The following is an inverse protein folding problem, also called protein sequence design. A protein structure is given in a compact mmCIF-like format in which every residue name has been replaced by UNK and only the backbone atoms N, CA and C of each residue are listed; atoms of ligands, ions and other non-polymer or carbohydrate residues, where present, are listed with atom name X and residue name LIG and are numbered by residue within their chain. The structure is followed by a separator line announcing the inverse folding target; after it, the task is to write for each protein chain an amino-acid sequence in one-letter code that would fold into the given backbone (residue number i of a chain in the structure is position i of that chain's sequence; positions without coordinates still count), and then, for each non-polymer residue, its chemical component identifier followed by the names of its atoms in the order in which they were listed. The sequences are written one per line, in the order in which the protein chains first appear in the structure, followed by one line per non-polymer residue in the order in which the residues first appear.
data_IF_794254154361
#
_entry.id   IF_794254154361
#
_cell.length_a   1.000
_cell.length_b   1.000
_cell.length_c   1.000
_cell.angle_alpha   90.00
_cell.angle_beta   90.00
_cell.angle_gamma   90.00
#
_symmetry.space_group_name_H-M   'P 1'
#
loop_
_entity.id
_entity.type
_entity.pdbx_description
1 polymer ?
#
# COMPACT_ATOMS: atom_id res chain seq x y z
N UNK A 1 18.54 -25.41 -15.86
CA UNK A 1 17.59 -25.36 -15.22
C UNK A 1 17.69 -24.71 -14.12
N UNK A 2 18.71 -23.91 -14.40
CA UNK A 2 18.67 -22.23 -13.13
C UNK A 2 17.71 -21.33 -13.46
N UNK A 3 17.32 -21.37 -14.77
CA UNK A 3 15.97 -19.95 -15.57
C UNK A 3 14.81 -20.71 -14.75
N UNK A 4 14.15 -21.63 -14.57
CA UNK A 4 13.08 -22.40 -13.93
C UNK A 4 13.05 -21.95 -12.29
N UNK A 5 13.95 -22.33 -11.78
CA UNK A 5 13.66 -21.32 -10.45
C UNK A 5 13.65 -20.19 -10.02
N UNK A 6 14.13 -19.58 -10.82
CA UNK A 6 13.42 -18.11 -11.02
C UNK A 6 12.25 -17.88 -10.95
N UNK A 7 11.34 -19.08 -11.84
CA UNK A 7 10.03 -17.44 -12.53
C UNK A 7 8.48 -18.44 -11.08
N UNK A 8 9.33 -19.62 -10.54
CA UNK A 8 8.54 -20.00 -9.69
C UNK A 8 8.59 -19.29 -8.21
N UNK A 9 9.99 -18.50 -7.91
CA UNK A 9 9.93 -17.55 -6.46
C UNK A 9 9.10 -16.29 -7.26
N UNK A 10 9.41 -16.08 -8.10
CA UNK A 10 9.07 -14.80 -8.75
C UNK A 10 7.48 -14.30 -8.59
N UNK A 11 6.41 -15.38 -9.07
CA UNK A 11 5.09 -15.95 -8.56
C UNK A 11 4.93 -16.14 -6.91
N UNK A 12 5.94 -17.04 -6.65
CA UNK A 12 5.40 -17.09 -5.04
C UNK A 12 5.89 -15.75 -4.49
N UNK A 13 6.53 -15.18 -4.61
CA UNK A 13 6.81 -13.64 -4.07
C UNK A 13 5.33 -13.02 -4.19
N UNK A 14 4.80 -12.99 -5.60
CA UNK A 14 3.55 -11.97 -5.76
C UNK A 14 2.28 -12.54 -5.37
N UNK A 15 2.44 -13.25 -4.77
CA UNK A 15 1.18 -14.49 -4.23
C UNK A 15 1.32 -14.44 -2.62
N UNK A 16 2.64 -14.06 -2.25
CA UNK A 16 2.65 -13.50 -0.84
C UNK A 16 2.59 -11.84 -0.59
N UNK A 17 2.65 -11.33 -1.83
CA UNK A 17 2.63 -9.97 -1.69
C UNK A 17 1.02 -9.62 -1.54
N UNK A 18 0.25 -10.24 -1.70
CA UNK A 18 -1.27 -10.49 -1.70
C UNK A 18 -1.65 -10.61 -0.37
N UNK A 19 -0.89 -11.71 0.60
CA UNK A 19 -1.52 -11.96 1.73
C UNK A 19 -0.74 -10.80 2.63
N UNK A 20 0.33 -10.18 2.38
CA UNK A 20 0.87 -9.02 3.40
C UNK A 20 -0.14 -8.05 2.80
N UNK A 21 -1.00 -7.73 2.13
CA UNK A 21 -1.46 -6.58 1.64
C UNK A 21 -3.03 -6.64 2.65
N UNK A 22 -3.38 -7.66 2.59
CA UNK A 22 -4.98 -8.66 3.50
C UNK A 22 -4.68 -7.90 5.03
N UNK A 23 -3.21 -7.99 5.70
CA UNK A 23 -3.23 -7.99 6.96
C UNK A 23 -2.80 -6.40 6.73
N UNK A 24 -2.38 -5.27 6.40
CA UNK A 24 -2.50 -4.03 6.67
C UNK A 24 -3.77 -3.80 6.41
N UNK A 25 -4.39 -3.66 7.08
CA UNK A 25 -5.98 -3.05 7.21
C UNK A 25 -5.91 -1.23 8.15
N UNK A 26 -5.44 -0.46 6.89
CA UNK A 26 -5.22 0.54 7.26
C UNK A 26 -6.34 1.84 7.53
N UNK A 27 -7.55 0.96 6.89
CA UNK A 27 -8.60 1.37 7.64
C UNK A 27 -9.25 1.21 9.44
N UNK A 28 -8.95 0.28 9.70
CA UNK A 28 -8.79 -0.24 10.97
C UNK A 28 -8.08 0.64 12.26
N UNK A 29 -6.63 0.74 11.53
CA UNK A 29 -5.27 1.96 12.34
C UNK A 29 -5.97 3.31 12.23
N UNK A 30 -6.78 3.50 10.96
CA UNK A 30 -7.31 4.97 11.01
C UNK A 30 -8.30 5.31 11.92
N UNK A 31 -9.54 4.19 11.96
CA UNK A 31 -10.20 4.35 13.21
C UNK A 31 -10.00 4.41 14.55
N UNK A 32 -9.25 3.32 14.55
CA UNK A 32 -8.25 3.56 15.97
C UNK A 32 -7.74 5.16 16.52
N UNK A 33 -6.69 5.40 15.65
CA UNK A 33 -6.39 6.89 15.58
C UNK A 33 -7.30 7.87 15.84
N UNK A 34 -8.58 8.14 15.26
CA UNK A 34 -9.81 9.05 15.17
C UNK A 34 -10.38 8.57 16.44
N UNK A 35 -10.75 7.45 16.98
CA UNK A 35 -11.34 7.56 18.32
C UNK A 35 -9.97 7.89 19.31
N UNK A 36 -8.69 7.94 19.47
CA UNK A 36 -8.04 8.20 20.31
C UNK A 36 -8.04 9.74 20.65
N UNK A 37 -8.00 10.57 19.43
CA UNK A 37 -7.72 11.74 18.99
C UNK A 37 -9.27 12.68 19.81
N UNK A 38 -10.30 12.15 19.59
CA UNK A 38 -11.82 12.20 20.14
C UNK A 38 -11.66 12.42 21.29
N UNK A 39 -11.39 10.88 21.79
CA UNK A 39 -11.07 10.89 23.63
C UNK A 39 -10.07 11.88 24.33
N UNK A 40 -9.15 12.30 23.76
CA UNK A 40 -8.54 13.42 24.29
C UNK A 40 -9.09 14.74 23.92
N UNK A 41 -9.35 14.89 22.64
CA UNK A 41 -11.00 16.64 22.89
C UNK A 41 -11.82 16.61 23.73
N UNK A 42 -12.85 15.09 24.69
CA UNK A 42 -13.25 15.22 25.48
C UNK A 42 -12.88 15.29 26.51
N UNK A 43 -11.47 14.38 26.96
CA UNK A 43 -10.88 14.76 28.32
C UNK A 43 -10.49 16.27 28.33
N UNK A 44 -10.03 17.03 27.35
CA UNK A 44 -9.90 18.78 27.21
C UNK A 44 -10.78 19.62 27.44
N UNK A 45 -12.20 19.10 27.22
CA UNK A 45 -13.27 19.82 27.53
C UNK A 45 -14.00 19.70 28.38
N UNK A 46 -13.41 18.71 29.85
CA UNK A 46 -14.25 18.49 30.87
C UNK A 46 -12.97 19.13 31.91
N UNK A 47 -11.78 19.09 31.70
CA UNK A 47 -10.97 19.95 31.72
C UNK A 47 -11.31 21.75 31.76
N UNK A 48 -11.51 22.13 30.40
CA UNK A 48 -12.20 23.54 30.28
C UNK A 48 -13.41 23.63 31.06
N UNK A 49 -14.56 22.86 31.11
CA UNK A 49 -15.52 22.90 31.88
C UNK A 49 -15.33 23.26 33.75
N UNK A 50 -14.45 22.65 34.17
CA UNK A 50 -13.66 22.84 35.25
C UNK A 50 -13.09 23.59 35.79
N UNK A 51 -12.07 24.60 34.55
CA UNK A 51 -11.91 25.99 35.31
C UNK A 51 -12.03 26.34 34.67
N UNK A 52 -13.51 26.72 34.11
CA UNK A 52 -14.53 27.83 34.31
C UNK A 52 -15.86 27.45 35.10
N UNK A 53 -15.62 27.02 36.13
CA UNK A 53 -16.02 26.88 37.53
C UNK A 53 -15.21 27.55 38.11
N UNK A 54 -14.36 27.17 38.48
CA UNK A 54 -12.95 27.73 39.35
C UNK A 54 -12.56 28.96 39.11
N UNK A 55 -12.45 29.46 37.88
CA UNK A 55 -12.83 31.07 37.63
C UNK A 55 -13.68 32.00 37.99
N UNK A 56 -14.87 31.39 38.69
CA UNK A 56 -15.92 32.35 39.14
C UNK A 56 -15.29 33.05 40.91
N UNK A 57 -14.32 32.31 41.20
CA UNK A 57 -13.25 32.97 41.93
C UNK A 57 -12.27 33.69 41.70
N UNK A 58 -12.08 35.10 41.47
CA UNK A 58 -11.59 35.99 41.76
C UNK A 58 -9.75 36.28 41.37
N UNK A 59 -9.55 35.29 40.88
CA UNK A 59 -7.86 35.41 40.33
C UNK A 59 -8.06 35.78 39.10
N UNK A 60 -6.96 36.63 38.27
CA UNK A 60 -6.56 37.07 37.29
C UNK A 60 -6.05 36.08 36.40
N UNK A 61 -4.94 35.25 37.31
CA UNK A 61 -3.85 34.44 36.97
C UNK A 61 -4.64 32.65 36.05
N UNK A 62 -5.92 32.67 36.66
CA UNK A 62 -6.76 31.23 36.05
C UNK A 62 -7.57 31.84 34.80
N UNK A 63 -7.47 33.15 34.40
CA UNK A 63 -7.97 33.60 32.85
C UNK A 63 -6.96 33.36 31.88
N UNK A 64 -5.92 33.02 31.95
CA UNK A 64 -5.02 33.20 30.83
C UNK A 64 -5.06 31.57 30.49
N UNK A 65 -4.68 30.45 31.83
CA UNK A 65 -4.74 29.54 31.36
C UNK A 65 -5.90 28.59 30.97
N UNK A 66 -7.26 29.19 31.78
CA UNK A 66 -8.47 29.15 31.14
C UNK A 66 -8.88 29.13 29.54
N UNK A 67 -8.08 30.03 29.14
CA UNK A 67 -7.83 30.48 27.30
C UNK A 67 -7.08 29.78 26.57
N UNK A 68 -5.96 29.38 27.58
CA UNK A 68 -4.94 28.23 26.82
C UNK A 68 -5.24 26.72 26.80
N UNK A 69 -6.27 26.69 27.77
CA UNK A 69 -7.21 24.85 27.79
C UNK A 69 -7.70 25.20 26.53
N UNK A 70 -9.06 26.43 26.65
CA UNK A 70 -9.90 26.38 25.45
C UNK A 70 -9.32 26.49 24.40
N UNK A 71 -8.62 26.91 23.92
CA UNK A 71 -7.02 27.03 22.67
C UNK A 71 -7.11 25.14 22.28
N UNK A 72 -6.37 24.42 23.89
CA UNK A 72 -5.94 23.39 23.09
C UNK A 72 -7.30 22.21 22.85
N UNK A 73 -8.40 22.88 23.00
CA UNK A 73 -9.36 21.92 23.29
C UNK A 73 -10.00 21.95 21.27
N UNK A 74 -9.92 23.35 21.03
CA UNK A 74 -10.29 23.95 19.53
C UNK A 74 -8.71 23.27 18.83
N UNK A 75 -7.77 23.18 19.03
CA UNK A 75 -6.80 22.37 18.32
C UNK A 75 -6.73 21.12 17.50
N UNK A 76 -7.28 19.81 19.11
CA UNK A 76 -7.50 18.71 18.96
C UNK A 76 -8.50 18.36 18.10
N UNK A 77 -9.89 19.57 18.03
CA UNK A 77 -11.04 19.11 17.13
C UNK A 77 -10.66 19.10 15.77
N UNK A 78 -9.22 20.25 15.88
CA UNK A 78 -8.57 20.66 14.45
C UNK A 78 -7.99 19.32 14.09
N UNK A 79 -7.56 18.97 15.01
CA UNK A 79 -6.59 17.08 14.56
C UNK A 79 -7.47 16.16 13.95
N UNK A 80 -8.52 16.13 14.32
CA UNK A 80 -9.25 14.82 14.46
C UNK A 80 -10.24 15.64 13.12
N UNK A 81 -10.09 16.88 12.82
CA UNK A 81 -10.11 16.77 11.08
C UNK A 81 -9.60 16.80 10.30
N UNK A 82 -8.06 16.93 10.60
CA UNK A 82 -7.35 16.73 9.93
C UNK A 82 -7.20 14.85 9.47
N UNK A 83 -7.01 13.95 10.30
CA UNK A 83 -7.14 12.81 10.24
C UNK A 83 -8.38 12.23 9.35
N UNK A 84 -9.50 13.46 9.75
CA UNK A 84 -10.94 12.69 8.78
C UNK A 84 -10.64 13.35 7.40
N UNK A 85 -10.30 14.15 6.87
CA UNK A 85 -9.87 14.73 5.72
C UNK A 85 -8.81 14.06 4.84
N UNK A 86 -8.04 13.59 5.64
CA UNK A 86 -6.64 12.31 5.01
C UNK A 86 -6.73 11.69 3.91
N UNK A 87 -7.65 10.25 4.54
CA UNK A 87 -8.08 9.44 3.67
C UNK A 87 -8.68 9.51 1.74
N UNK A 88 -9.01 10.93 1.37
CA UNK A 88 -9.16 11.04 0.51
C UNK A 88 -7.71 11.49 -0.78
N UNK A 89 -6.57 11.69 -0.04
CA UNK A 89 -5.15 12.13 -0.44
C UNK A 89 -4.50 11.04 -0.30
N UNK A 90 -3.93 10.23 0.56
CA UNK A 90 -2.73 9.93 1.05
C UNK A 90 -2.95 8.43 1.56
N UNK A 91 -4.20 7.75 0.92
CA UNK A 91 -4.05 6.33 1.53
C UNK A 91 -4.43 5.39 0.08
N UNK A 92 -4.51 6.23 -0.67
CA UNK A 92 -5.53 5.57 -1.83
C UNK A 92 -4.29 5.22 -2.75
N UNK A 93 -3.05 5.81 -2.84
CA UNK A 93 -2.19 5.41 -3.71
C UNK A 93 -1.30 3.99 -3.59
N UNK A 94 -0.84 3.71 -2.55
CA UNK A 94 -0.19 2.54 -2.28
C UNK A 94 -1.25 1.27 -2.05
N UNK A 95 -2.12 1.09 -1.40
CA UNK A 95 -3.44 0.38 -1.50
C UNK A 95 -4.18 0.02 -3.01
N UNK A 96 -4.62 1.12 -4.08
CA UNK A 96 -4.81 0.88 -4.98
C UNK A 96 -3.56 0.26 -5.85
N UNK A 97 -2.72 0.85 -5.88
CA UNK A 97 -1.66 -0.25 -6.40
C UNK A 97 -1.28 -1.59 -6.26
N UNK A 98 -1.43 -1.63 -4.98
CA UNK A 98 -1.43 -3.11 -4.16
C UNK A 98 -2.72 -3.98 -4.82
N UNK A 99 -3.41 -3.54 -5.30
CA UNK A 99 -5.20 -4.10 -5.56
C UNK A 99 -5.10 -4.00 -7.63
N UNK A 100 -4.30 -3.19 -8.03
CA UNK A 100 -3.77 -3.28 -9.48
C UNK A 100 -3.12 -4.66 -9.64
N UNK A 101 -1.74 -4.82 -8.87
CA UNK A 101 -0.87 -5.91 -8.45
C UNK A 101 -1.53 -7.37 -8.62
N UNK A 102 -2.40 -7.23 -7.58
CA UNK A 102 -3.28 -8.12 -7.41
C UNK A 102 -4.08 -8.95 -8.64
N UNK A 103 -4.74 -8.20 -9.27
CA UNK A 103 -5.46 -8.24 -10.46
C UNK A 103 -4.54 -9.04 -11.41
N UNK A 104 -3.48 -8.15 -11.67
CA UNK A 104 -2.09 -8.77 -12.83
C UNK A 104 -2.03 -10.30 -12.47
N UNK A 105 -2.20 -10.82 -11.03
CA UNK A 105 -1.85 -12.45 -11.11
C UNK A 105 -2.51 -13.13 -11.87
N UNK A 106 -4.02 -12.69 -12.19
CA UNK A 106 -4.98 -13.95 -12.98
C UNK A 106 -4.18 -13.90 -14.09
N UNK A 107 -3.39 -12.34 -15.13
CA UNK A 107 -3.40 -12.36 -16.36
C UNK A 107 -1.79 -13.01 -16.44
N UNK A 108 -0.66 -13.12 -15.34
CA UNK A 108 0.35 -13.99 -14.98
C UNK A 108 -0.02 -15.43 -15.32
N UNK A 109 -0.66 -15.93 -14.88
CA UNK A 109 -1.28 -17.13 -14.34
C UNK A 109 -1.54 -17.99 -15.20
N UNK A 110 -2.37 -17.14 -16.88
CA UNK A 110 -2.83 -17.27 -18.04
C UNK A 110 -1.37 -18.13 -19.02
N UNK A 111 -0.57 -16.87 -19.27
CA UNK A 111 0.72 -16.68 -19.41
C UNK A 111 1.60 -18.09 -19.28
N UNK A 112 1.82 -18.26 -18.06
CA UNK A 112 2.14 -19.63 -17.47
C UNK A 112 1.84 -21.16 -18.25
N UNK A 113 0.12 -21.00 -17.59
CA UNK A 113 -0.30 -21.86 -18.62
C UNK A 113 0.17 -22.73 -20.09
N UNK A 114 -0.34 -21.65 -20.82
CA UNK A 114 0.18 -21.10 -22.75
C UNK A 114 2.03 -22.04 -22.59
N UNK A 115 2.96 -21.35 -21.65
CA UNK A 115 4.08 -22.01 -21.87
C UNK A 115 4.23 -22.99 -21.56
N UNK A 116 3.78 -23.71 -20.27
CA UNK A 116 3.81 -25.19 -19.82
C UNK A 116 3.16 -25.83 -21.12
N UNK A 117 1.80 -25.00 -21.78
CA UNK A 117 1.52 -26.05 -22.89
C UNK A 117 2.31 -26.15 -23.86
N UNK A 118 3.19 -25.13 -24.53
CA UNK A 118 4.15 -25.05 -25.45
C UNK A 118 5.20 -26.12 -25.30
N UNK A 119 5.97 -26.22 -24.37
CA UNK A 119 6.78 -27.13 -23.88
C UNK A 119 6.38 -28.23 -24.22
N UNK A 120 4.79 -28.85 -23.23
CA UNK A 120 4.65 -29.85 -23.12
C UNK A 120 4.29 -30.46 -24.83
N UNK A 121 4.05 -29.46 -25.68
CA UNK A 121 3.38 -30.33 -26.95
C UNK A 121 4.78 -30.27 -28.09
N UNK A 122 6.03 -29.17 -27.53
CA UNK A 122 6.63 -29.86 -28.17
C UNK A 122 8.00 -30.53 -27.92
N UNK A 123 7.56 -31.19 -26.71
CA UNK A 123 8.14 -32.64 -26.19
C UNK A 123 7.54 -33.95 -26.50
N UNK A 124 6.57 -33.75 -26.72
CA UNK A 124 5.38 -34.73 -27.50
C UNK A 124 5.72 -34.85 -28.77
N UNK A 125 6.13 -34.30 -29.99
CA UNK A 125 6.20 -34.08 -30.85
C UNK A 125 7.76 -34.36 -31.56
N UNK A 126 8.54 -34.06 -30.54
CA UNK A 126 10.05 -34.44 -30.58
C UNK A 126 10.02 -35.90 -30.21
N UNK A 127 9.45 -36.02 -29.50
CA UNK A 127 9.34 -38.04 -29.22
C UNK A 127 8.13 -38.80 -30.25
N UNK A 128 7.30 -38.16 -30.66
CA UNK A 128 7.08 -38.44 -31.76
C UNK A 128 7.53 -38.79 -32.77
N UNK A 129 8.57 -37.99 -33.66
CA UNK A 129 9.25 -37.91 -34.06
C UNK A 129 10.41 -39.02 -34.61
N UNK A 130 10.92 -38.71 -32.90
CA UNK A 130 11.76 -39.70 -32.39
C UNK A 130 11.72 -41.40 -32.45
N UNK A 131 9.90 -41.70 -32.78
CA UNK A 131 9.53 -43.18 -32.96
C UNK A 131 9.23 -43.18 -33.74
N UNK A 132 9.08 -42.38 -35.21
CA UNK A 132 8.81 -42.46 -36.52
C UNK A 132 7.28 -42.18 -36.31
N UNK A 133 6.88 -41.41 -35.71
CA UNK A 133 5.28 -41.90 -35.89
C UNK A 133 4.53 -40.45 -36.57
N UNK A 134 5.84 -39.12 -36.72
CA UNK A 134 5.66 -38.01 -37.13
C UNK A 134 6.98 -37.47 -38.18
N UNK A 135 6.97 -37.12 -39.34
CA UNK A 135 7.87 -36.58 -40.27
C UNK A 135 8.82 -35.41 -39.11
N UNK A 136 10.00 -35.59 -39.23
CA UNK A 136 11.12 -34.87 -38.85
C UNK A 136 11.27 -33.45 -39.26
N UNK A 137 10.52 -33.10 -40.64
CA UNK A 137 9.97 -31.64 -41.12
C UNK A 137 9.03 -31.01 -40.58
N UNK A 138 8.32 -31.38 -39.63
CA UNK A 138 7.31 -31.33 -38.88
C UNK A 138 7.83 -30.32 -37.52
N UNK A 139 8.75 -30.97 -36.84
CA UNK A 139 9.42 -30.65 -35.97
C UNK A 139 9.76 -29.03 -35.66
N UNK A 140 11.01 -28.68 -36.61
CA UNK A 140 11.04 -27.06 -36.33
C UNK A 140 10.14 -26.30 -36.11
N UNK A 141 9.16 -25.99 -37.11
CA UNK A 141 7.88 -25.12 -36.95
C UNK A 141 7.49 -25.29 -34.88
N UNK A 142 7.43 -26.00 -34.61
CA UNK A 142 6.56 -26.26 -33.28
C UNK A 142 7.66 -25.76 -32.25
N UNK A 143 9.09 -26.16 -33.00
CA UNK A 143 10.12 -25.72 -31.93
C UNK A 143 9.99 -24.29 -31.76
N UNK A 144 10.03 -23.54 -33.22
CA UNK A 144 10.26 -22.15 -33.01
C UNK A 144 9.24 -21.54 -32.81
N UNK A 145 7.85 -21.98 -32.27
CA UNK A 145 6.92 -21.56 -31.88
C UNK A 145 6.95 -21.91 -30.32
N UNK A 146 7.36 -22.48 -30.09
CA UNK A 146 7.60 -23.21 -28.65
C UNK A 146 8.89 -21.87 -28.11
N UNK A 147 9.76 -21.64 -28.09
CA UNK A 147 10.72 -20.70 -28.36
C UNK A 147 10.63 -18.97 -28.41
N UNK A 148 9.79 -18.76 -29.52
CA UNK A 148 8.54 -17.47 -29.57
C UNK A 148 8.30 -17.29 -28.50
N UNK A 149 7.23 -18.06 -27.69
CA UNK A 149 6.30 -18.21 -26.50
C UNK A 149 7.37 -17.78 -25.44
N UNK A 150 8.47 -18.70 -25.09
CA UNK A 150 9.38 -18.54 -24.05
C UNK A 150 9.65 -17.03 -23.94
N UNK A 151 10.52 -16.61 -25.21
CA UNK A 151 10.85 -15.37 -25.12
C UNK A 151 10.53 -14.05 -24.83
N UNK A 152 8.61 -14.30 -25.63
CA UNK A 152 7.73 -13.33 -25.26
C UNK A 152 7.46 -13.63 -23.40
N UNK A 153 7.66 -14.54 -22.89
CA UNK A 153 7.31 -14.84 -21.57
C UNK A 153 8.57 -13.76 -20.85
N UNK A 154 9.57 -14.08 -21.41
CA UNK A 154 11.16 -13.80 -20.66
C UNK A 154 10.92 -12.33 -20.74
N UNK A 155 10.66 -11.69 -22.03
CA UNK A 155 10.05 -9.74 -21.91
C UNK A 155 9.67 -9.47 -21.02
N UNK A 156 8.15 -10.10 -21.17
CA UNK A 156 7.14 -9.62 -20.17
C UNK A 156 7.36 -9.83 -18.89
N UNK A 157 8.37 -11.03 -18.07
CA UNK A 157 8.26 -11.17 -16.87
C UNK A 157 9.87 -10.13 -16.44
N UNK A 158 10.74 -9.84 -17.40
CA UNK A 158 11.78 -8.65 -17.24
C UNK A 158 10.76 -7.01 -16.94
N UNK A 159 10.20 -6.71 -18.33
CA UNK A 159 9.23 -5.35 -18.22
C UNK A 159 8.84 -4.99 -17.20
N UNK A 160 7.68 -6.34 -16.60
CA UNK A 160 6.96 -6.58 -15.52
C UNK A 160 8.06 -5.81 -13.67
N UNK A 161 9.24 -6.84 -14.03
CA UNK A 161 10.11 -6.54 -13.32
C UNK A 161 10.43 -4.67 -12.98
N UNK A 162 10.75 -4.14 -14.12
CA UNK A 162 11.32 -2.85 -14.32
C UNK A 162 10.02 -1.99 -13.95
N UNK A 163 8.64 -2.54 -14.39
CA UNK A 163 7.17 -1.81 -13.95
C UNK A 163 6.82 -1.57 -12.07
N UNK A 164 7.46 -3.14 -11.60
CA UNK A 164 7.25 -2.89 -10.36
C UNK A 164 8.08 -2.34 -9.40
N UNK A 165 9.69 -2.12 -10.17
CA UNK A 165 10.17 -1.17 -9.40
C UNK A 165 10.08 0.21 -9.11
N UNK A 166 9.76 0.70 -10.48
CA UNK A 166 9.09 2.29 -10.70
C UNK A 166 7.55 2.38 -9.79
N UNK A 167 6.80 1.53 -9.88
CA UNK A 167 5.68 2.05 -9.65
C UNK A 167 5.71 1.86 -8.27
N UNK A 168 6.34 0.90 -7.35
CA UNK A 168 6.17 0.84 -5.87
C UNK A 168 7.33 1.86 -5.17
N UNK A 169 8.24 2.00 -5.69
CA UNK A 169 8.81 3.35 -5.67
C UNK A 169 8.44 4.64 -5.49
N UNK A 170 7.39 4.79 -6.40
CA UNK A 170 6.70 5.98 -6.84
C UNK A 170 5.77 5.81 -5.89
N UNK A 171 4.98 5.15 -5.32
CA UNK A 171 3.82 5.03 -4.62
C UNK A 171 4.46 5.34 -2.81
N UNK A 172 5.86 4.42 -2.82
CA UNK A 172 6.07 4.36 -1.41
C UNK A 172 6.85 5.61 -1.32
N UNK A 173 7.35 6.30 -2.03
CA UNK A 173 7.77 7.97 -1.73
C UNK A 173 6.98 9.01 -1.96
N UNK A 174 5.77 8.58 -2.70
CA UNK A 174 4.50 10.02 -2.47
C UNK A 174 3.74 9.55 -1.30
N UNK A 175 3.50 7.98 -0.35
CA UNK A 175 2.94 8.06 0.90
C UNK A 175 4.01 8.39 1.96
N UNK A 176 5.49 8.10 1.59
CA UNK A 176 6.37 8.82 2.87
C UNK A 176 6.32 10.15 2.77
N UNK A 177 6.24 11.06 2.41
CA UNK A 177 6.49 11.84 1.91
C UNK A 177 4.76 12.66 2.52
N UNK A 178 3.86 12.45 2.01
CA UNK A 178 2.17 12.43 2.95
C UNK A 178 2.05 12.46 3.81
N UNK A 179 2.96 11.34 4.62
CA UNK A 179 2.98 10.75 5.79
C UNK A 179 3.35 11.83 6.74
N UNK A 180 4.61 12.12 6.22
CA UNK A 180 5.67 13.20 6.74
C UNK A 180 4.48 14.97 7.15
N UNK A 181 4.03 15.04 5.91
CA UNK A 181 3.36 16.35 5.67
C UNK A 181 1.99 16.52 6.34
N UNK A 182 1.72 14.97 6.74
CA UNK A 182 0.57 14.95 7.81
C UNK A 182 0.78 15.30 9.16
N UNK A 183 1.60 14.73 9.78
CA UNK A 183 2.23 14.57 10.68
C UNK A 183 2.83 16.20 11.11
N UNK A 184 3.78 16.29 10.65
CA UNK A 184 4.11 17.72 10.74
C UNK A 184 3.12 18.74 10.73
N UNK A 185 1.91 18.74 10.08
CA UNK A 185 0.71 19.62 10.19
C UNK A 185 -0.16 19.32 12.13
N UNK A 186 0.38 18.18 12.07
CA UNK A 186 -0.03 17.73 13.53
C UNK A 186 0.30 18.67 15.03
N UNK A 187 1.71 18.38 14.65
CA UNK A 187 2.79 18.91 15.28
C UNK A 187 2.91 20.14 15.03
N UNK A 188 2.57 21.26 13.96
CA UNK A 188 2.53 22.41 14.09
C UNK A 188 1.38 23.05 15.12
N UNK A 189 -0.22 22.49 14.60
CA UNK A 189 -1.21 22.63 15.55
C UNK A 189 -0.77 22.58 17.14
N UNK A 190 -0.19 21.06 17.31
CA UNK A 190 -0.12 20.78 18.75
C UNK A 190 1.25 22.11 19.69
N UNK A 191 2.05 22.56 18.44
CA UNK A 191 2.71 23.80 18.76
C UNK A 191 2.30 24.80 19.30
N UNK A 192 1.00 25.73 18.09
CA UNK A 192 0.43 26.85 18.25
C UNK A 192 -0.05 26.72 19.65
N UNK A 193 -1.10 25.10 20.02
CA UNK A 193 -1.28 25.21 20.90
C UNK A 193 -0.52 25.49 22.36
N UNK A 194 0.51 24.91 22.43
CA UNK A 194 1.49 24.77 23.70
C UNK A 194 1.55 26.62 23.51
N UNK A 195 1.76 27.41 22.63
CA UNK A 195 2.20 28.51 23.06
C UNK A 195 1.41 29.50 23.54
N UNK A 196 0.15 29.27 23.88
CA UNK A 196 -1.02 29.58 24.41
C UNK A 196 -0.36 29.82 26.25
N UNK A 197 0.49 28.45 26.45
CA UNK A 197 0.71 28.67 28.14
C UNK A 197 2.05 29.11 28.46
N UNK A 198 2.94 29.44 27.58
CA UNK A 198 3.82 30.61 27.61
C UNK A 198 3.78 31.98 27.54
#
# INVERSE_FOLDING_TARGET
ENQKINYMHFFSVRKYSVNLVKMSDLKKTKKNSIALCNKYSHFLMTFSALSRKYSVNLVNISYDCNRAIKNSTEVHKSITLIFNENPKLNYTSLPCLLQNYKNGVAMSLMIIIMEKGAITKRKQVEKEASEGRLDHDQVPPIVRRSDTIAYALHAEVAHFHDERQRDFKKAMTSFLTEQINFYQKITDRLRDSLQHFN
#
